data_IF_962683532193
#
_entry.id   IF_962683532193
#
_cell.length_a   1.000
_cell.length_b   1.000
_cell.length_c   1.000
_cell.angle_alpha   90.00
_cell.angle_beta   90.00
_cell.angle_gamma   90.00
#
_symmetry.space_group_name_H-M   'P 1'
#
loop_
_entity.id
_entity.type
_entity.pdbx_description
1 polymer ?
#
# COMPACT_ATOMS: atom_id res chain seq x y z
N UNK A 1 -2.83 -12.81 13.13
CA UNK A 1 -3.62 -11.47 13.30
C UNK A 1 -3.32 -10.73 12.08
N UNK A 2 -2.49 -11.20 11.48
CA UNK A 2 -2.08 -10.37 9.86
C UNK A 2 -3.47 -11.24 9.21
N UNK A 3 -3.91 -12.43 9.15
CA UNK A 3 -4.65 -13.27 8.56
C UNK A 3 -6.77 -12.16 8.78
N UNK A 4 -6.61 -12.28 9.97
CA UNK A 4 -7.53 -11.57 10.60
C UNK A 4 -7.81 -10.37 9.63
N UNK A 5 -7.01 -9.21 10.14
CA UNK A 5 -7.09 -8.05 9.26
C UNK A 5 -7.41 -8.15 7.61
N UNK A 6 -6.78 -8.69 6.98
CA UNK A 6 -7.18 -9.54 5.55
C UNK A 6 -8.66 -9.26 5.48
N UNK A 7 -9.05 -10.26 5.83
CA UNK A 7 -10.78 -10.52 5.97
C UNK A 7 -11.42 -9.12 6.66
N UNK A 8 -10.81 -8.46 7.52
CA UNK A 8 -11.68 -7.22 7.80
C UNK A 8 -11.47 -6.43 6.85
N UNK A 9 -10.35 -6.13 6.36
CA UNK A 9 -10.34 -5.46 5.24
C UNK A 9 -10.90 -5.82 4.00
N UNK A 10 -11.11 -7.16 3.51
CA UNK A 10 -12.01 -7.28 2.55
C UNK A 10 -13.46 -6.86 3.06
N UNK A 11 -13.92 -7.17 3.84
CA UNK A 11 -15.35 -6.97 4.57
C UNK A 11 -15.39 -5.35 4.41
N UNK A 12 -14.55 -4.65 4.45
CA UNK A 12 -14.84 -2.79 4.53
C UNK A 12 -14.75 -2.63 3.34
N UNK A 13 -13.72 -3.24 2.06
CA UNK A 13 -14.14 -2.64 0.97
C UNK A 13 -14.92 -2.70 0.32
N UNK A 14 -15.77 -4.45 0.70
CA UNK A 14 -16.53 -5.07 -0.11
C UNK A 14 -17.55 -3.98 -0.23
N UNK A 15 -18.86 -3.86 -1.25
CA UNK A 15 -19.50 -3.34 -2.02
C UNK A 15 -19.50 -1.50 -1.66
N UNK A 16 -18.18 -1.52 -1.46
CA UNK A 16 -17.94 0.16 -1.79
C UNK A 16 -17.88 0.65 -3.15
N UNK A 17 -18.75 1.72 -3.07
CA UNK A 17 -19.36 2.08 -4.36
C UNK A 17 -18.94 3.58 -5.13
N UNK A 18 -17.95 3.99 -3.68
CA UNK A 18 -17.90 5.68 -4.26
C UNK A 18 -16.70 6.11 -4.65
N UNK A 19 -16.03 7.10 -4.45
CA UNK A 19 -14.60 7.99 -4.96
C UNK A 19 -14.19 6.71 -5.05
N UNK A 20 -13.03 6.68 -6.14
CA UNK A 20 -11.87 5.56 -6.12
C UNK A 20 -11.96 4.39 -5.93
N UNK A 21 -13.49 3.74 -6.08
CA UNK A 21 -13.94 2.53 -5.60
C UNK A 21 -13.40 1.05 -6.21
N UNK A 22 -12.51 1.63 -7.42
CA UNK A 22 -11.70 0.47 -8.33
C UNK A 22 -10.48 0.31 -7.85
N UNK A 23 -9.79 1.52 -7.28
CA UNK A 23 -8.82 1.17 -6.58
C UNK A 23 -8.90 0.92 -5.11
N UNK A 24 -9.72 1.33 -4.56
CA UNK A 24 -9.72 1.17 -3.24
C UNK A 24 -10.07 -0.27 -3.08
N UNK A 25 -10.92 -1.12 -3.77
CA UNK A 25 -11.25 -2.29 -4.26
C UNK A 25 -9.51 -3.21 -4.13
N UNK A 26 -8.65 -2.91 -4.20
CA UNK A 26 -7.36 -3.65 -4.39
C UNK A 26 -6.50 -3.01 -3.14
N UNK A 27 -6.92 -2.34 -1.85
CA UNK A 27 -6.42 -2.54 -0.86
C UNK A 27 -6.03 -3.83 0.10
N UNK A 28 -7.03 -4.90 -0.15
CA UNK A 28 -6.43 -6.22 0.45
C UNK A 28 -5.44 -6.81 -0.22
N UNK A 29 -5.19 -6.96 -1.56
CA UNK A 29 -4.53 -7.22 -2.42
C UNK A 29 -2.90 -6.45 -2.06
N UNK A 30 -3.22 -5.09 -1.79
CA UNK A 30 -1.88 -4.76 -1.65
C UNK A 30 -1.30 -4.98 -0.49
N UNK A 31 -2.53 -4.74 0.70
CA UNK A 31 -1.91 -5.55 1.72
C UNK A 31 -0.89 -7.12 2.17
N UNK A 32 -1.63 -7.46 1.20
CA UNK A 32 -0.90 -8.90 1.39
C UNK A 32 -0.02 -9.04 0.77
N UNK A 33 0.50 -8.20 -0.36
CA UNK A 33 1.92 -8.26 -1.15
C UNK A 33 2.95 -7.59 0.12
N UNK A 34 2.61 -6.73 0.61
CA UNK A 34 3.36 -6.02 1.36
C UNK A 34 3.39 -7.22 2.56
N UNK A 35 2.84 -7.96 3.06
CA UNK A 35 2.88 -9.09 3.92
C UNK A 35 3.91 -10.23 3.68
N UNK A 36 3.73 -10.35 2.27
CA UNK A 36 4.51 -11.57 1.37
C UNK A 36 5.99 -11.13 1.35
N UNK A 37 6.07 -9.61 0.65
CA UNK A 37 7.20 -8.86 0.59
C UNK A 37 7.55 -8.83 1.96
N UNK A 38 7.28 -8.83 3.31
CA UNK A 38 8.58 -8.89 4.04
C UNK A 38 9.08 -10.26 4.66
N UNK A 39 7.87 -11.49 4.32
CA UNK A 39 8.85 -12.84 4.32
C UNK A 39 9.69 -13.23 3.12
N UNK A 40 9.81 -12.62 2.16
CA UNK A 40 10.15 -13.00 0.94
C UNK A 40 11.72 -12.69 1.45
N UNK A 41 12.85 -13.96 1.01
CA UNK A 41 14.33 -13.52 1.54
C UNK A 41 15.32 -12.82 0.13
N UNK A 42 14.06 -12.69 -0.92
CA UNK A 42 15.02 -11.76 -2.02
C UNK A 42 14.63 -10.19 -1.70
N UNK A 43 13.87 -10.10 -0.81
CA UNK A 43 13.32 -8.70 -0.39
C UNK A 43 14.62 -7.81 0.37
N UNK A 44 15.19 -6.48 -0.10
CA UNK A 44 16.24 -5.58 0.18
C UNK A 44 16.01 -5.82 1.50
N UNK A 45 17.27 -5.94 1.96
CA UNK A 45 17.03 -5.67 3.62
C UNK A 45 16.99 -4.39 4.22
N UNK A 46 17.25 -3.61 3.10
CA UNK A 46 17.21 -2.16 4.19
C UNK A 46 15.92 -1.21 3.54
N UNK A 47 14.63 -2.02 2.79
CA UNK A 47 13.81 -1.67 2.64
C UNK A 47 12.57 -2.24 3.50
N UNK A 48 13.23 -3.03 4.41
CA UNK A 48 12.42 -4.08 5.39
C UNK A 48 11.34 -3.06 6.10
N UNK A 49 12.22 -1.80 6.83
CA UNK A 49 11.75 -0.92 7.61
C UNK A 49 10.52 0.17 6.59
N UNK A 50 10.85 0.18 5.40
CA UNK A 50 9.74 0.50 4.89
C UNK A 50 8.25 -0.39 4.61
N UNK A 51 8.25 -1.56 4.18
CA UNK A 51 7.23 -2.57 4.09
C UNK A 51 6.44 -2.43 5.69
N UNK A 52 7.23 -2.51 6.61
CA UNK A 52 6.89 -2.29 8.12
C UNK A 52 5.98 -1.79 8.38
N UNK A 53 6.64 -0.16 7.66
CA UNK A 53 5.92 1.01 7.96
C UNK A 53 4.42 1.50 7.43
N UNK A 54 4.48 0.62 6.05
CA UNK A 54 3.03 0.61 5.03
C UNK A 54 2.25 -0.54 5.53
N UNK A 55 2.79 -1.39 6.37
CA UNK A 55 1.77 -2.72 7.15
C UNK A 55 1.30 -1.81 8.25
N UNK A 56 2.07 -0.95 8.95
CA UNK A 56 1.47 -0.25 10.36
C UNK A 56 0.35 0.55 9.75
N UNK A 57 0.95 1.41 8.47
CA UNK A 57 -0.33 2.46 8.09
C UNK A 57 -1.47 1.96 7.86
N UNK A 58 -2.10 0.57 7.66
CA UNK A 58 -2.83 0.42 7.18
C UNK A 58 -3.39 -0.48 8.55
N UNK A 59 -3.15 -0.70 9.63
CA UNK A 59 -3.15 -1.48 10.97
C UNK A 59 -3.82 0.27 12.09
N UNK A 60 -2.84 1.00 12.03
CA UNK A 60 -2.55 2.12 13.08
C UNK A 60 -4.33 2.94 12.18
N UNK A 61 -4.94 3.15 13.59
CA UNK A 61 -6.06 4.10 13.50
C UNK A 61 -6.52 5.33 13.27
N UNK A 62 -5.00 6.52 13.08
CA UNK A 62 -4.46 7.53 12.80
C UNK A 62 -4.34 7.73 11.10
N UNK A 63 -4.75 7.54 10.72
CA UNK A 63 -4.59 8.21 9.06
C UNK A 63 -4.70 9.67 8.69
N UNK A 64 -4.19 10.01 8.01
CA UNK A 64 -4.27 11.46 7.20
C UNK A 64 -5.63 11.45 6.44
N UNK A 65 -6.36 10.73 6.28
CA UNK A 65 -7.68 10.51 5.78
C UNK A 65 -8.21 9.81 6.71
N UNK A 66 -9.07 10.01 7.97
CA UNK A 66 -9.53 9.30 8.99
C UNK A 66 -10.63 8.40 8.18
N UNK A 67 -10.99 7.01 8.57
CA UNK A 67 -11.61 5.77 7.89
C UNK A 67 -12.84 6.17 8.70
N UNK A 68 -12.56 6.53 9.93
CA UNK A 68 -13.93 6.56 10.69
C UNK A 68 -14.87 7.90 10.12
N UNK A 69 -14.71 8.39 9.73
CA UNK A 69 -14.72 9.95 8.80
C UNK A 69 -15.52 9.61 7.16
N UNK A 70 -14.89 9.01 6.42
CA UNK A 70 -14.77 9.26 5.30
C UNK A 70 -14.96 7.15 4.88
N UNK A 71 -15.05 6.61 5.62
CA UNK A 71 -15.03 5.13 5.21
C UNK A 71 -13.85 4.38 4.37
N UNK A 72 -14.34 3.23 3.94
CA UNK A 72 -13.52 2.90 2.68
C UNK A 72 -12.29 4.08 1.93
N UNK A 73 -13.09 5.06 1.49
CA UNK A 73 -12.32 6.39 1.14
C UNK A 73 -10.86 6.25 2.02
N UNK A 74 -11.10 6.42 3.44
CA UNK A 74 -9.62 6.52 3.88
C UNK A 74 -8.38 5.87 3.81
N UNK A 75 -8.87 4.67 2.69
CA UNK A 75 -7.66 3.92 2.13
C UNK A 75 -7.11 4.31 1.04
N UNK A 76 -7.31 5.24 0.31
CA UNK A 76 -6.64 5.92 0.13
C UNK A 76 -5.14 6.28 -0.34
N UNK A 77 -4.80 6.44 1.10
CA UNK A 77 -3.30 7.04 1.58
C UNK A 77 -2.55 5.99 1.44
N UNK A 78 -3.16 4.83 2.04
CA UNK A 78 -2.61 3.45 2.66
C UNK A 78 -2.36 2.63 1.09
N UNK A 79 -3.33 2.59 -0.04
CA UNK A 79 -3.29 2.40 -1.41
C UNK A 79 -1.50 2.89 -2.18
N UNK A 80 -1.80 4.06 -1.66
CA UNK A 80 -0.70 4.87 -2.56
C UNK A 80 0.97 4.74 -1.82
N UNK A 81 0.61 4.51 -0.50
CA UNK A 81 2.21 4.20 -0.14
C UNK A 81 2.43 2.83 -0.19
N UNK A 82 1.27 1.72 -0.62
CA UNK A 82 2.04 0.37 -0.97
C UNK A 82 2.78 0.25 -2.43
N UNK A 83 1.55 1.46 -2.92
CA UNK A 83 2.09 1.29 -4.20
C UNK A 83 3.68 1.74 -4.63
N UNK A 84 3.93 3.26 -3.56
CA UNK A 84 5.14 3.40 -3.55
C UNK A 84 6.21 2.96 -3.07
N UNK A 85 6.07 1.92 -1.95
CA UNK A 85 6.72 0.81 -1.22
C UNK A 85 7.37 -0.07 -2.82
N UNK A 86 6.06 -0.63 -2.95
CA UNK A 86 6.32 -1.65 -4.04
C UNK A 86 7.38 -1.21 -4.90
N UNK A 87 7.14 0.17 -5.36
CA UNK A 87 7.93 0.52 -6.61
C UNK A 87 9.19 0.38 -6.26
N UNK A 88 9.81 1.18 -5.10
CA UNK A 88 11.04 0.86 -4.25
C UNK A 88 11.29 -0.38 -4.66
N UNK A 89 10.90 -1.02 -3.65
CA UNK A 89 10.97 -3.22 -4.08
C UNK A 89 11.75 -3.35 -4.96
N UNK A 90 11.15 -2.94 -6.40
CA UNK A 90 11.32 -3.38 -8.15
C UNK A 90 12.60 -2.86 -8.15
N UNK A 91 12.62 -1.58 -8.12
CA UNK A 91 13.67 -1.12 -8.82
C UNK A 91 14.87 -0.82 -7.97
N UNK A 92 14.70 -1.34 -6.64
CA UNK A 92 16.68 -1.97 -5.76
C UNK A 92 16.20 -3.34 -6.07
N UNK A 93 15.41 -3.97 -6.19
CA UNK A 93 15.63 -5.42 -6.70
C UNK A 93 16.13 -5.74 -8.01
N UNK A 94 15.91 -5.00 -8.80
CA UNK A 94 16.24 -4.26 -10.25
C UNK A 94 15.71 -5.58 -11.30
N UNK A 95 14.10 -6.18 -10.75
CA UNK A 95 13.45 -7.43 -11.23
C UNK A 95 11.98 -6.96 -10.68
N UNK A 96 11.36 -7.05 -11.29
CA UNK A 96 9.89 -7.35 -11.18
C UNK A 96 8.95 -8.39 -10.39
N UNK A 97 10.26 -9.31 -10.75
CA UNK A 97 9.51 -10.46 -10.36
C UNK A 97 9.25 -11.26 -8.88
N UNK A 98 9.73 -9.79 -8.36
CA UNK A 98 9.52 -10.45 -6.58
C UNK A 98 8.25 -9.97 -6.42
N UNK A 99 7.63 -9.14 -7.09
CA UNK A 99 6.14 -8.27 -7.22
C UNK A 99 5.24 -9.33 -7.77
N UNK A 100 6.09 -9.79 -8.41
CA UNK A 100 5.27 -10.42 -9.45
C UNK A 100 4.52 -11.86 -8.88
N UNK A 101 5.63 -13.05 -7.96
CA UNK A 101 5.31 -13.86 -7.33
C UNK A 101 4.57 -13.82 -6.12
N UNK A 102 4.25 -12.76 -5.48
CA UNK A 102 4.08 -12.47 -4.27
C UNK A 102 2.13 -11.79 -4.64
N UNK A 103 2.04 -11.39 -5.77
CA UNK A 103 0.73 -10.78 -5.94
C UNK A 103 -0.11 -11.65 -6.44
N UNK A 104 -0.83 -11.65 -5.42
CA UNK A 104 -2.56 -12.32 -5.60
C UNK A 104 -3.91 -11.84 -6.29
N UNK A 105 -3.79 -11.34 -7.31
CA UNK A 105 -4.84 -10.80 -7.38
C UNK A 105 -4.88 -10.87 -9.16
N UNK A 106 -6.16 -10.38 -9.80
CA UNK A 106 -6.62 -10.90 -11.36
C UNK A 106 -5.83 -9.62 -12.05
N UNK A 107 -5.62 -8.57 -11.57
CA UNK A 107 -5.28 -7.28 -11.97
C UNK A 107 -3.82 -7.57 -11.91
N UNK A 108 -3.48 -7.07 -13.00
CA UNK A 108 -1.46 -7.15 -12.90
C UNK A 108 -0.86 -6.16 -12.31
N UNK A 109 -0.06 -6.46 -11.10
CA UNK A 109 0.44 -5.54 -10.33
C UNK A 109 1.22 -4.26 -10.43
N UNK A 110 1.95 -4.90 -12.03
CA UNK A 110 2.86 -3.69 -12.20
C UNK A 110 2.28 -2.55 -12.79
N UNK A 111 0.87 -2.52 -13.92
CA UNK A 111 0.57 -1.25 -14.22
C UNK A 111 -0.63 -0.82 -13.04
N UNK A 112 -0.97 -1.56 -12.46
CA UNK A 112 -1.78 -1.14 -11.25
C UNK A 112 -0.91 -0.25 -10.77
N UNK A 113 0.31 -0.35 -9.85
CA UNK A 113 1.21 0.34 -9.64
C UNK A 113 1.70 1.69 -9.83
N UNK A 114 1.92 1.76 -11.25
CA UNK A 114 1.87 2.69 -12.22
C UNK A 114 0.69 3.25 -12.67
N UNK A 115 -0.35 3.31 -12.37
CA UNK A 115 -1.57 3.74 -12.40
C UNK A 115 -1.89 4.69 -10.86
N UNK A 116 -1.69 3.82 -10.21
CA UNK A 116 -1.49 4.45 -8.58
C UNK A 116 -0.67 6.03 -8.26
N UNK A 117 0.56 5.38 -8.61
CA UNK A 117 1.51 6.12 -8.67
C UNK A 117 1.36 7.56 -9.34
N UNK A 118 0.96 7.19 -11.05
CA UNK A 118 0.33 8.74 -11.79
C UNK A 118 -0.66 9.62 -11.38
N UNK A 119 -1.01 8.67 -10.64
CA UNK A 119 -3.01 9.24 -9.96
C UNK A 119 -2.45 10.36 -8.76
N UNK A 120 -1.14 10.04 -8.35
CA UNK A 120 -0.98 10.49 -7.16
C UNK A 120 -1.53 11.95 -6.05
N UNK A 121 -1.48 13.35 -7.54
CA UNK A 121 -2.02 14.38 -7.29
C UNK A 121 -4.01 14.46 -6.73
N UNK A 122 -4.49 13.09 -7.73
CA UNK A 122 -5.99 13.30 -7.34
C UNK A 122 -5.88 12.04 -6.33
N UNK A 123 -5.36 11.13 -5.58
CA UNK A 123 -5.79 10.71 -4.85
C UNK A 123 -5.25 11.19 -3.58
N UNK A 124 -4.11 11.45 -3.43
CA UNK A 124 -3.28 12.39 -1.64
C UNK A 124 -3.13 13.68 -2.19
N UNK A 125 -2.55 14.32 -3.06
CA UNK A 125 -2.56 15.60 -3.16
C UNK A 125 -1.07 16.34 -2.59
N UNK A 126 -1.21 17.03 -1.96
CA UNK A 126 -0.85 17.91 -0.42
C UNK A 126 -0.42 16.80 0.41
N UNK A 127 -1.02 15.61 0.87
CA UNK A 127 -0.83 15.35 1.62
C UNK A 127 0.23 14.35 1.73
N UNK A 128 1.02 14.24 0.41
CA UNK A 128 2.29 13.14 0.19
C UNK A 128 3.16 13.60 1.39
N UNK A 129 3.75 14.41 1.48
CA UNK A 129 4.82 14.95 2.61
C UNK A 129 4.40 14.38 4.27
N UNK A 130 3.15 14.75 4.42
CA UNK A 130 2.90 14.51 5.33
C UNK A 130 2.38 13.04 5.40
N UNK A 131 2.33 11.80 4.83
CA UNK A 131 2.25 10.57 4.48
C UNK A 131 3.71 10.01 4.80
N UNK A 132 4.62 11.13 3.91
CA UNK A 132 6.02 10.37 4.06
C UNK A 132 6.63 10.95 5.40
N UNK A 133 6.31 12.20 6.00
CA UNK A 133 6.97 11.98 7.57
C UNK A 133 6.58 11.17 8.68
N UNK A 134 5.34 10.99 8.09
CA UNK A 134 4.51 9.91 9.15
C UNK A 134 5.48 8.66 9.07
N UNK A 135 6.03 7.72 8.03
CA UNK A 135 6.47 6.76 8.12
C UNK A 135 8.03 6.68 7.98
N UNK A 136 8.52 8.06 8.60
CA UNK A 136 9.88 8.63 8.44
C UNK A 136 10.67 7.91 6.90
N UNK A 137 10.25 8.47 5.96
CA UNK A 137 10.83 7.92 4.67
C UNK A 137 12.16 8.62 4.53
N UNK A 138 12.01 9.66 5.21
CA UNK A 138 13.43 10.09 4.84
C UNK A 138 14.70 9.98 5.69
N UNK A 139 14.29 9.74 6.87
CA UNK A 139 15.36 8.98 7.92
C UNK A 139 15.75 7.33 7.22
N UNK A 140 14.66 7.09 6.92
CA UNK A 140 15.14 5.82 6.18
C UNK A 140 15.51 5.56 4.99
N UNK A 141 16.01 6.63 4.21
CA UNK A 141 16.51 6.23 2.81
C UNK A 141 17.72 6.76 3.01
N UNK A 142 18.43 7.69 4.41
CA UNK A 142 19.39 8.25 4.78
C UNK A 142 20.37 7.01 5.15
#
# INVERSE_FOLDING_TARGET
>A
MMKRFDKLLEKEVSGYKGKHSDLISKAPALYKLMTRLLDDPALPGRLSPLVIASIAYFILPEDVIPEEKYGPLGFVDDIFLCAFVADKVRKEAGTDDILIRNWDDKTPVIPLIEQILESEEELIGDNKQIIMDYIGYEQLET
#
